data_IF_847608122046
#
_entry.id   IF_847608122046
#
_cell.length_a   1.000
_cell.length_b   1.000
_cell.length_c   1.000
_cell.angle_alpha   90.00
_cell.angle_beta   90.00
_cell.angle_gamma   90.00
#
_symmetry.space_group_name_H-M   'P 1'
#
loop_
_entity.id
_entity.type
_entity.pdbx_description
1 polymer ?
#
# COMPACT_ATOMS: atom_id res chain seq x y z
N UNK A 1 -1.52 -20.46 -18.93
CA UNK A 1 -0.70 -19.53 -19.53
C UNK A 1 -1.70 -18.26 -18.21
N UNK A 2 -1.63 -18.02 -17.03
CA UNK A 2 -2.35 -17.19 -16.32
C UNK A 2 -0.93 -16.91 -15.12
N UNK A 3 0.13 -16.57 -15.15
CA UNK A 3 0.95 -15.72 -14.89
C UNK A 3 1.23 -14.32 -14.94
N UNK A 4 -0.08 -13.46 -14.12
CA UNK A 4 -0.39 -12.28 -14.35
C UNK A 4 -1.09 -11.09 -13.40
N UNK A 5 -1.85 -11.86 -12.78
CA UNK A 5 -3.03 -12.19 -11.81
C UNK A 5 -2.61 -10.95 -10.88
N UNK A 6 -1.60 -10.58 -10.47
CA UNK A 6 -1.37 -9.43 -9.70
C UNK A 6 -0.44 -7.82 -10.20
N UNK A 7 0.62 -8.32 -11.33
CA UNK A 7 1.11 -7.29 -11.88
C UNK A 7 0.42 -6.84 -12.86
N UNK A 8 -0.31 -7.59 -13.22
CA UNK A 8 -1.61 -6.86 -14.54
C UNK A 8 -2.86 -7.00 -14.51
N UNK A 9 -3.46 -6.92 -13.37
CA UNK A 9 -4.91 -6.87 -13.10
C UNK A 9 -5.12 -5.21 -12.51
N UNK A 10 -4.13 -4.31 -11.55
CA UNK A 10 -3.81 -3.53 -11.30
C UNK A 10 -3.91 -2.37 -12.10
N UNK A 11 -3.49 -2.46 -13.45
CA UNK A 11 -3.49 -1.61 -14.87
C UNK A 11 -4.92 -1.70 -15.55
N UNK A 12 -5.64 -2.72 -15.06
CA UNK A 12 -7.08 -2.68 -15.86
C UNK A 12 -8.51 -2.48 -14.58
N UNK A 13 -8.11 -2.45 -13.50
CA UNK A 13 -9.30 -2.10 -12.25
C UNK A 13 -8.58 -0.61 -11.86
N UNK A 14 -8.41 0.54 -12.86
CA UNK A 14 -8.95 1.34 -12.32
C UNK A 14 -10.45 1.81 -12.37
N UNK A 15 -11.26 1.19 -12.92
CA UNK A 15 -12.53 1.15 -12.34
C UNK A 15 -12.50 0.36 -10.74
N UNK A 16 -12.22 1.40 -9.62
CA UNK A 16 -12.08 1.08 -8.78
C UNK A 16 -12.78 -0.03 -7.51
N UNK A 17 -12.35 -0.62 -6.61
CA UNK A 17 -12.92 -1.43 -5.60
C UNK A 17 -14.53 -0.79 -5.03
N UNK A 18 -14.70 1.28 -5.94
CA UNK A 18 -16.01 1.80 -5.34
C UNK A 18 -16.55 1.85 -6.61
N UNK A 19 -16.29 1.22 -7.63
CA UNK A 19 -17.06 1.73 -8.96
C UNK A 19 -18.40 0.71 -9.38
N UNK A 20 -19.04 0.49 -8.50
CA UNK A 20 -20.43 0.16 -9.13
C UNK A 20 -21.12 0.48 -10.10
N UNK A 21 -20.51 -0.09 -11.56
CA UNK A 21 -20.71 0.44 -12.64
C UNK A 21 -23.05 -0.11 -12.24
N UNK A 22 -23.27 1.07 -11.38
CA UNK A 22 -24.81 0.72 -11.90
C UNK A 22 -25.47 1.52 -12.73
N UNK A 23 -25.14 0.69 -14.32
CA UNK A 23 -25.37 1.43 -15.31
C UNK A 23 -25.69 0.26 -16.19
N UNK A 24 -26.66 -0.58 -16.41
CA UNK A 24 -26.56 -1.69 -17.81
C UNK A 24 -26.47 -0.83 -19.15
N UNK A 25 -25.45 -1.82 -19.70
CA UNK A 25 -24.93 -1.34 -21.15
C UNK A 25 -26.49 -0.97 -21.96
N UNK A 26 -26.29 0.23 -22.45
CA UNK A 26 -27.93 0.26 -23.30
C UNK A 26 -27.19 0.87 -24.10
N UNK A 27 -27.95 -0.13 -25.73
CA UNK A 27 -27.28 0.00 -27.13
C UNK A 27 -26.73 1.82 -28.03
N UNK A 28 -26.39 2.08 -28.56
CA UNK A 28 -26.29 3.21 -28.88
C UNK A 28 -27.31 3.13 -29.64
N UNK A 29 -27.77 2.74 -30.72
CA UNK A 29 -29.42 2.40 -31.12
C UNK A 29 -30.41 2.76 -29.81
N UNK A 30 -30.65 2.18 -28.98
CA UNK A 30 -31.76 2.48 -28.33
C UNK A 30 -31.65 4.14 -27.69
N UNK A 31 -30.55 4.46 -27.77
CA UNK A 31 -30.44 5.54 -27.11
C UNK A 31 -31.12 6.94 -28.36
N UNK A 32 -30.36 6.09 -29.59
CA UNK A 32 -30.69 6.87 -30.97
C UNK A 32 -32.03 7.19 -31.05
N UNK A 33 -32.89 5.98 -31.08
CA UNK A 33 -34.26 5.75 -31.40
C UNK A 33 -35.19 6.89 -30.05
N UNK A 34 -34.66 6.45 -29.10
CA UNK A 34 -35.26 7.29 -27.62
C UNK A 34 -35.43 8.78 -27.86
N UNK A 35 -34.16 9.54 -28.21
CA UNK A 35 -33.82 10.51 -28.79
C UNK A 35 -34.47 11.29 -29.76
N UNK A 36 -34.53 10.25 -30.51
CA UNK A 36 -35.13 10.77 -32.19
C UNK A 36 -36.66 10.94 -32.18
N UNK A 37 -36.89 10.09 -31.06
CA UNK A 37 -38.86 10.07 -30.54
C UNK A 37 -39.16 11.28 -29.80
N UNK A 38 -37.75 12.25 -28.97
CA UNK A 38 -38.71 13.21 -27.40
C UNK A 38 -37.57 14.60 -27.81
N UNK A 39 -36.50 14.23 -28.95
CA UNK A 39 -35.93 15.98 -28.51
C UNK A 39 -36.52 16.50 -28.66
N UNK A 40 -37.34 17.37 -30.30
CA UNK A 40 -37.85 18.67 -30.15
C UNK A 40 -36.77 19.40 -30.72
N UNK A 41 -37.45 20.63 -31.23
CA UNK A 41 -36.05 21.70 -31.81
C UNK A 41 -35.17 21.21 -31.08
N UNK A 42 -33.99 21.92 -31.16
CA UNK A 42 -33.02 22.41 -30.53
C UNK A 42 -33.40 23.87 -29.84
N UNK A 43 -33.42 24.18 -28.43
CA UNK A 43 -33.16 25.07 -28.14
C UNK A 43 -31.85 26.50 -27.73
N UNK A 44 -30.53 25.58 -27.92
CA UNK A 44 -29.38 26.20 -27.33
C UNK A 44 -29.58 25.78 -26.17
N UNK A 45 -28.43 26.76 -25.47
CA UNK A 45 -28.38 26.44 -24.21
C UNK A 45 -28.69 26.93 -22.93
N UNK A 46 -29.63 26.02 -22.52
CA UNK A 46 -31.00 26.42 -21.75
C UNK A 46 -30.80 25.81 -19.99
N UNK A 47 -29.40 25.36 -20.19
CA UNK A 47 -29.29 25.50 -18.40
C UNK A 47 -28.18 26.13 -18.20
N UNK A 48 -28.71 27.14 -17.17
CA UNK A 48 -27.70 27.73 -16.43
C UNK A 48 -27.05 27.66 -15.65
N UNK A 49 -25.77 26.67 -16.31
CA UNK A 49 -24.46 26.61 -15.05
C UNK A 49 -23.31 27.16 -14.54
N UNK A 50 -23.05 27.16 -13.47
CA UNK A 50 -21.96 28.01 -12.78
C UNK A 50 -20.70 26.89 -13.08
N UNK A 51 -19.80 27.26 -13.84
CA UNK A 51 -18.19 26.98 -13.69
C UNK A 51 -17.89 26.66 -12.65
N UNK A 52 -17.01 25.36 -12.05
CA UNK A 52 -16.33 24.98 -11.26
C UNK A 52 -14.78 26.03 -11.37
N UNK A 53 -14.51 26.29 -10.03
CA UNK A 53 -12.90 27.35 -9.61
C UNK A 53 -12.21 26.80 -10.21
N UNK A 54 -11.03 27.53 -11.12
CA UNK A 54 -9.59 27.04 -11.65
C UNK A 54 -9.08 26.47 -10.38
N UNK A 55 -8.32 25.34 -11.16
CA UNK A 55 -7.39 24.49 -9.77
C UNK A 55 -8.03 24.26 -8.36
N UNK A 56 -9.14 24.04 -7.80
CA UNK A 56 -9.52 23.94 -6.83
C UNK A 56 -9.96 22.65 -6.36
N UNK A 57 -8.89 22.16 -5.35
CA UNK A 57 -9.59 20.96 -5.19
C UNK A 57 -11.12 19.97 -4.77
N UNK A 58 -11.84 20.65 -4.00
CA UNK A 58 -13.39 20.35 -4.48
C UNK A 58 -14.05 20.17 -5.27
N UNK A 59 -13.10 20.27 -6.46
CA UNK A 59 -13.75 19.75 -7.85
C UNK A 59 -13.74 18.68 -8.54
N UNK A 60 -13.06 17.97 -7.14
CA UNK A 60 -12.85 16.15 -7.36
C UNK A 60 -14.28 15.99 -7.09
N UNK A 61 -15.08 16.45 -6.11
CA UNK A 61 -16.71 16.21 -5.93
C UNK A 61 -17.61 15.43 -7.41
N UNK A 62 -16.98 16.18 -8.07
CA UNK A 62 -17.56 15.94 -9.61
C UNK A 62 -17.66 15.06 -10.07
N UNK A 63 -16.36 14.56 -10.34
CA UNK A 63 -15.59 13.15 -10.81
C UNK A 63 -16.19 11.42 -10.12
N UNK A 64 -16.12 10.96 -11.10
CA UNK A 64 -15.97 9.80 -11.60
C UNK A 64 -15.06 8.94 -10.55
N UNK A 65 -14.72 7.88 -9.68
CA UNK A 65 -13.66 7.14 -8.70
C UNK A 65 -12.33 7.30 -9.47
N UNK A 66 -12.78 6.71 -10.53
CA UNK A 66 -11.05 6.43 -11.36
C UNK A 66 -10.51 7.74 -11.91
N UNK A 67 -11.08 8.62 -12.50
CA UNK A 67 -10.36 9.76 -12.43
C UNK A 67 -10.10 10.77 -11.47
N UNK A 68 -10.16 10.80 -10.41
CA UNK A 68 -10.26 11.44 -9.11
C UNK A 68 -8.98 10.50 -8.58
N UNK A 69 -9.39 9.27 -8.38
CA UNK A 69 -7.74 8.60 -7.64
C UNK A 69 -6.44 8.46 -8.39
N UNK A 70 -6.41 8.84 -10.00
CA UNK A 70 -5.74 8.96 -10.73
C UNK A 70 -4.91 10.61 -10.37
N UNK A 71 -5.97 11.52 -10.47
CA UNK A 71 -5.41 13.08 -10.17
C UNK A 71 -4.80 12.71 -8.93
N UNK A 72 -4.71 11.99 -7.77
CA UNK A 72 -4.36 11.96 -6.45
C UNK A 72 -3.49 11.25 -6.56
N UNK A 73 -3.19 9.92 -7.16
CA UNK A 73 -1.64 8.94 -7.05
C UNK A 73 -0.82 9.89 -8.03
N UNK A 74 -1.04 10.88 -9.22
CA UNK A 74 0.20 11.51 -9.63
C UNK A 74 0.41 12.69 -8.88
N UNK A 75 -0.33 13.26 -8.59
CA UNK A 75 0.50 13.92 -7.35
C UNK A 75 1.29 13.67 -6.16
N UNK A 76 1.01 12.25 -5.67
CA UNK A 76 1.31 11.71 -4.62
C UNK A 76 2.40 11.29 -4.72
N UNK A 77 2.84 10.80 -6.27
CA UNK A 77 3.85 9.94 -6.74
C UNK A 77 5.14 11.13 -7.20
N UNK A 78 4.38 12.28 -7.69
CA UNK A 78 5.76 13.20 -8.28
C UNK A 78 6.68 13.95 -6.51
N UNK A 79 7.80 13.56 -8.00
CA UNK A 79 9.02 13.86 -6.79
C UNK A 79 9.26 12.51 -6.06
N UNK A 80 8.89 11.25 -6.49
CA UNK A 80 9.69 9.99 -5.70
C UNK A 80 10.44 9.82 -6.85
N UNK A 81 11.90 9.36 -6.38
CA UNK A 81 12.84 9.13 -7.29
C UNK A 81 13.88 7.49 -6.27
N UNK A 82 14.25 7.09 -6.75
CA UNK A 82 15.82 5.84 -6.04
C UNK A 82 16.45 6.31 -6.53
N UNK A 83 17.44 5.85 -5.60
CA UNK A 83 19.12 6.10 -5.47
C UNK A 83 19.56 5.00 -5.25
N UNK A 84 20.60 4.18 -5.79
CA UNK A 84 21.06 2.51 -6.02
C UNK A 84 22.51 3.07 -5.78
N UNK A 85 23.22 2.59 -4.95
CA UNK A 85 24.66 2.40 -4.85
C UNK A 85 25.09 0.76 -4.86
N UNK A 86 25.83 0.56 -5.85
CA UNK A 86 25.96 -1.08 -6.22
C UNK A 86 27.25 -1.78 -5.55
N UNK A 87 27.97 -0.81 -5.07
CA UNK A 87 29.27 -1.35 -4.12
C UNK A 87 28.58 -2.02 -2.88
N UNK A 88 27.37 -1.18 -1.48
CA UNK A 88 27.45 -1.77 -0.86
C UNK A 88 26.05 -2.25 -1.05
N UNK A 89 25.51 -3.00 -2.38
CA UNK A 89 24.34 -3.20 -2.67
C UNK A 89 23.11 -2.44 -1.43
N UNK A 90 22.63 -1.48 -1.91
CA UNK A 90 21.78 -0.37 -0.49
C UNK A 90 20.58 0.15 -2.03
N UNK A 91 19.65 0.66 -1.48
CA UNK A 91 19.05 1.58 -2.57
C UNK A 91 18.34 2.46 -1.53
N UNK A 92 18.01 3.55 -2.08
CA UNK A 92 17.19 4.85 -0.74
C UNK A 92 16.14 5.31 -1.62
N UNK A 93 14.99 5.08 -1.29
CA UNK A 93 13.82 6.12 -1.91
C UNK A 93 13.98 7.37 -0.91
N UNK A 94 13.96 8.01 -1.80
CA UNK A 94 14.34 9.64 -1.59
C UNK A 94 12.87 10.23 -2.19
N UNK A 95 12.23 11.30 -1.75
CA UNK A 95 11.44 12.50 -1.85
C UNK A 95 12.08 13.83 -2.15
N UNK A 96 11.48 14.27 -3.62
CA UNK A 96 11.68 15.97 -3.51
C UNK A 96 10.36 16.52 -3.62
N UNK A 97 10.19 17.40 -3.20
CA UNK A 97 8.75 18.36 -3.61
C UNK A 97 9.51 19.76 -4.47
N UNK A 98 8.48 19.06 -5.96
CA UNK A 98 9.27 20.09 -6.45
C UNK A 98 8.31 21.04 -6.63
N UNK A 99 7.76 21.75 -5.96
CA UNK A 99 6.57 23.07 -5.54
C UNK A 99 7.27 23.89 -4.67
N UNK A 100 8.79 23.64 -4.36
CA UNK A 100 9.33 24.11 -2.96
C UNK A 100 10.57 25.26 -3.76
N UNK A 101 10.41 26.73 -3.64
CA UNK A 101 11.36 27.33 -3.67
C UNK A 101 13.00 27.01 -3.83
N UNK A 102 13.28 26.03 -2.63
CA UNK A 102 14.53 25.12 -2.75
C UNK A 102 13.94 23.92 -2.94
N UNK A 103 14.47 23.11 -3.53
CA UNK A 103 14.51 21.91 -4.05
C UNK A 103 15.50 20.82 -3.53
N UNK A 104 15.04 20.13 -2.44
CA UNK A 104 15.88 19.04 -1.82
C UNK A 104 15.20 17.71 -1.76
N UNK A 105 16.29 17.14 -1.94
CA UNK A 105 15.80 15.11 -2.19
C UNK A 105 16.46 14.71 -0.51
N UNK A 106 14.84 14.17 0.12
CA UNK A 106 15.27 13.86 0.96
C UNK A 106 14.98 12.28 1.32
N UNK A 107 15.63 11.48 1.73
CA UNK A 107 15.47 9.84 1.95
C UNK A 107 13.90 9.81 2.94
N UNK A 108 13.42 8.82 2.43
CA UNK A 108 12.12 8.43 3.05
C UNK A 108 12.84 6.37 3.67
N UNK A 109 13.33 5.80 2.57
CA UNK A 109 13.33 4.60 2.85
C UNK A 109 14.73 4.63 2.20
N UNK A 110 15.73 3.72 3.14
CA UNK A 110 17.08 2.87 3.10
C UNK A 110 17.09 1.63 3.24
N UNK A 111 16.89 0.81 2.12
CA UNK A 111 16.62 -0.45 2.17
C UNK A 111 18.44 -1.01 2.04
N UNK A 112 18.95 -2.30 2.32
CA UNK A 112 20.00 -3.33 2.14
C UNK A 112 19.25 -4.97 2.30
N UNK A 113 19.66 -5.83 1.29
CA UNK A 113 18.67 -6.69 1.04
C UNK A 113 19.74 -7.79 2.15
N UNK A 114 19.34 -8.77 2.32
CA UNK A 114 20.17 -9.79 3.34
C UNK A 114 21.13 -10.81 1.96
N UNK A 115 21.89 -11.60 2.49
CA UNK A 115 22.85 -12.36 1.48
C UNK A 115 22.29 -13.60 1.25
N UNK A 116 22.87 -14.03 -0.18
CA UNK A 116 22.35 -15.46 -0.44
C UNK A 116 22.39 -16.42 0.66
N UNK A 117 23.23 -16.22 1.37
CA UNK A 117 23.61 -17.10 2.46
C UNK A 117 22.79 -17.04 4.11
N UNK A 118 22.50 -15.90 4.10
CA UNK A 118 21.03 -15.84 5.04
C UNK A 118 19.69 -16.09 4.50
N UNK A 119 19.62 -15.98 3.36
CA UNK A 119 18.15 -17.01 2.71
C UNK A 119 18.52 -18.16 2.52
N UNK A 120 19.27 -18.60 2.87
CA UNK A 120 19.37 -20.16 2.86
C UNK A 120 19.39 -20.75 4.22
N UNK A 121 19.94 -19.87 5.06
CA UNK A 121 19.62 -20.14 6.03
C UNK A 121 18.08 -20.18 6.61
N UNK A 122 17.41 -19.31 6.23
CA UNK A 122 15.60 -19.22 6.27
C UNK A 122 15.10 -20.48 5.58
N UNK A 123 15.62 -21.00 5.11
CA UNK A 123 14.75 -22.22 4.31
C UNK A 123 14.20 -22.74 5.23
N UNK A 124 14.94 -23.52 6.21
CA UNK A 124 14.46 -24.38 7.73
C UNK A 124 13.25 -23.38 7.74
N UNK A 125 13.35 -22.01 8.34
CA UNK A 125 11.94 -21.61 8.62
C UNK A 125 10.79 -21.12 7.48
N UNK A 126 11.24 -21.24 6.70
CA UNK A 126 10.05 -21.66 5.63
C UNK A 126 9.35 -22.91 5.25
N UNK A 127 10.38 -24.35 5.70
CA UNK A 127 9.90 -25.42 5.32
C UNK A 127 8.98 -25.69 6.49
N UNK A 128 9.40 -25.42 7.51
CA UNK A 128 8.76 -25.62 9.09
C UNK A 128 7.11 -24.95 9.21
N UNK A 129 6.79 -23.89 8.23
CA UNK A 129 5.93 -23.05 8.14
C UNK A 129 5.44 -23.69 7.09
N UNK A 130 5.57 -24.72 6.46
CA UNK A 130 4.80 -25.63 5.86
C UNK A 130 3.85 -26.11 6.50
N UNK A 131 3.63 -26.47 7.74
CA UNK A 131 3.15 -27.53 8.36
C UNK A 131 1.74 -26.90 8.80
N UNK A 132 1.56 -25.65 8.79
CA UNK A 132 0.44 -24.39 8.92
C UNK A 132 -0.50 -24.43 7.43
N UNK A 133 0.18 -24.92 6.50
CA UNK A 133 -0.53 -25.12 5.03
C UNK A 133 -1.91 -25.71 5.68
N UNK A 134 -2.36 -26.40 5.77
CA UNK A 134 -3.55 -26.73 6.25
C UNK A 134 -4.26 -25.76 7.18
N UNK A 135 -4.03 -25.31 7.72
CA UNK A 135 -4.60 -24.36 9.09
C UNK A 135 -4.77 -22.96 8.17
N UNK A 136 -4.07 -22.26 7.21
CA UNK A 136 -3.69 -21.55 6.86
C UNK A 136 -4.41 -21.39 5.14
N UNK A 137 -4.41 -21.98 4.72
CA UNK A 137 -5.17 -22.30 3.04
C UNK A 137 -6.09 -21.71 2.59
N UNK A 138 -7.25 -20.98 3.65
CA UNK A 138 -8.39 -20.57 2.93
C UNK A 138 -7.70 -18.85 3.01
N UNK A 139 -7.13 -18.70 4.09
CA UNK A 139 -6.88 -17.07 4.56
C UNK A 139 -5.84 -16.90 3.07
N UNK A 140 -5.12 -17.58 2.82
CA UNK A 140 -3.80 -17.76 1.88
C UNK A 140 -3.92 -17.59 0.43
N UNK A 141 -5.35 -18.17 0.38
CA UNK A 141 -6.40 -17.90 -1.30
C UNK A 141 -7.10 -16.67 -1.33
N UNK A 142 -7.74 -16.61 -0.26
CA UNK A 142 -8.07 -15.26 -0.39
C UNK A 142 -7.43 -13.77 -0.21
N UNK A 143 -6.16 -13.95 0.41
CA UNK A 143 -5.56 -12.64 0.34
C UNK A 143 -4.58 -12.67 -0.59
N UNK A 144 -4.85 -12.85 -1.65
CA UNK A 144 -4.03 -13.23 -2.69
C UNK A 144 -4.56 -11.77 -3.64
N UNK A 145 -5.84 -11.23 -3.30
CA UNK A 145 -6.56 -10.15 -4.27
C UNK A 145 -6.59 -9.05 -2.31
N UNK A 146 -6.66 -7.88 -2.97
CA UNK A 146 -6.90 -6.60 -1.73
C UNK A 146 -7.69 -7.25 -0.70
N UNK A 147 -7.23 -7.54 0.15
CA UNK A 147 -8.14 -8.16 1.90
C UNK A 147 -9.09 -7.89 2.16
N UNK A 148 -9.91 -6.54 1.44
CA UNK A 148 -10.82 -5.92 2.28
C UNK A 148 -11.49 -6.29 2.66
N UNK A 149 -12.20 -7.26 2.64
CA UNK A 149 -13.03 -7.80 4.04
C UNK A 149 -12.32 -8.34 5.02
N UNK A 150 -11.39 -8.73 5.18
CA UNK A 150 -10.82 -8.54 6.14
C UNK A 150 -10.67 -7.62 7.12
N UNK A 151 -10.05 -6.46 6.45
CA UNK A 151 -9.68 -4.76 7.63
C UNK A 151 -11.74 -4.92 7.48
N UNK A 152 -12.57 -4.93 6.86
CA UNK A 152 -13.96 -4.42 6.86
C UNK A 152 -14.39 -5.22 8.41
N UNK A 153 -14.00 -6.51 8.72
CA UNK A 153 -14.38 -7.49 9.61
C UNK A 153 -13.39 -6.76 11.31
N UNK A 154 -12.72 -5.63 10.61
CA UNK A 154 -11.79 -5.16 12.22
C UNK A 154 -12.58 -3.40 12.33
N UNK A 155 -12.22 -2.77 11.60
CA UNK A 155 -12.97 -1.62 11.23
C UNK A 155 -14.28 -1.10 11.12
N UNK A 156 -15.10 -2.24 10.19
CA UNK A 156 -16.66 -1.99 10.23
C UNK A 156 -16.89 -1.39 8.68
N UNK A 157 -15.55 -1.23 8.04
CA UNK A 157 -15.80 -0.77 6.46
C UNK A 157 -16.62 -1.39 5.48
N UNK A 158 -17.43 -0.58 4.90
CA UNK A 158 -18.89 -0.81 4.21
C UNK A 158 -18.61 0.10 3.11
N UNK A 159 -18.74 -0.36 1.89
CA UNK A 159 -18.93 0.56 0.44
C UNK A 159 -19.38 1.68 0.47
N UNK A 160 -21.11 1.76 0.99
CA UNK A 160 -21.96 2.70 0.54
C UNK A 160 -21.68 3.64 1.97
N UNK A 161 -21.11 3.78 2.84
CA UNK A 161 -20.81 4.62 4.03
C UNK A 161 -19.18 5.24 3.81
N UNK A 162 -18.05 4.20 3.27
CA UNK A 162 -16.80 4.53 3.71
C UNK A 162 -16.35 4.76 2.40
N UNK A 163 -16.75 5.55 0.90
CA UNK A 163 -16.72 5.30 -0.23
C UNK A 163 -15.08 6.12 -0.64
N UNK A 164 -15.16 7.16 0.56
CA UNK A 164 -13.45 8.12 0.19
C UNK A 164 -12.09 7.53 1.31
N UNK A 165 -13.00 6.77 2.10
CA UNK A 165 -11.74 5.53 3.06
C UNK A 165 -11.59 4.69 2.19
N UNK A 166 -12.34 3.62 1.28
CA UNK A 166 -11.77 3.11 0.05
C UNK A 166 -11.17 3.43 -0.57
N UNK A 167 -11.15 4.66 -1.12
CA UNK A 167 -10.30 5.50 -2.19
C UNK A 167 -8.73 5.80 -1.70
N UNK A 168 -8.70 6.38 0.13
CA UNK A 168 -7.45 6.35 0.10
C UNK A 168 -6.70 4.66 0.24
N UNK A 169 -7.52 3.22 1.25
CA UNK A 169 -6.66 2.40 0.78
C UNK A 169 -6.52 1.75 -0.96
N UNK A 170 -7.03 2.61 -2.18
CA UNK A 170 -6.61 2.49 -3.44
C UNK A 170 -5.79 2.76 -3.62
N UNK A 171 -5.21 4.18 -3.12
CA UNK A 171 -4.03 5.27 -3.24
C UNK A 171 -2.83 4.49 -2.50
N UNK A 172 -3.06 4.18 -1.17
CA UNK A 172 -1.93 3.33 -0.53
C UNK A 172 -1.30 2.26 -0.96
N UNK A 173 -2.22 1.50 -1.76
CA UNK A 173 -1.64 0.24 -2.26
C UNK A 173 -1.13 0.35 -3.54
N UNK A 174 -1.52 1.36 -4.31
CA UNK A 174 -1.25 1.88 -5.62
C UNK A 174 0.11 2.20 -5.31
N UNK A 175 0.48 3.26 -4.27
CA UNK A 175 1.82 3.83 -4.00
C UNK A 175 2.72 2.54 -3.38
N UNK A 176 2.57 1.13 -2.81
CA UNK A 176 2.98 0.49 -2.41
C UNK A 176 3.56 -0.46 -3.50
N UNK A 177 2.76 -0.82 -4.30
CA UNK A 177 3.31 -1.64 -5.95
C UNK A 177 4.24 -0.65 -6.49
N UNK A 178 3.94 0.95 -6.87
CA UNK A 178 4.53 1.36 -7.41
C UNK A 178 6.18 1.68 -6.89
N UNK A 179 5.99 1.76 -5.62
CA UNK A 179 7.48 1.26 -4.93
C UNK A 179 8.14 0.35 -4.63
N UNK A 180 7.35 -0.91 -4.35
CA UNK A 180 8.45 -2.29 -4.09
C UNK A 180 8.66 -3.15 -5.59
N UNK A 181 7.69 -2.52 -6.70
CA UNK A 181 8.47 -3.02 -7.91
C UNK A 181 9.61 -2.32 -8.28
N UNK A 182 9.67 -1.21 -7.62
CA UNK A 182 11.44 -0.72 -8.54
C UNK A 182 12.29 -1.74 -7.28
N UNK A 183 12.16 -2.07 -5.37
CA UNK A 183 12.85 -1.97 -4.92
C UNK A 183 12.74 -3.94 -5.36
N UNK A 184 12.45 -4.56 -6.00
CA UNK A 184 12.04 -5.68 -6.16
C UNK A 184 13.18 -6.15 -7.59
N UNK A 185 13.25 -5.12 -8.32
CA UNK A 185 13.89 -4.77 -9.43
C UNK A 185 14.86 -4.90 -8.85
N UNK A 186 15.70 -3.68 -8.05
CA UNK A 186 16.83 -3.19 -7.54
C UNK A 186 17.61 -4.16 -7.00
N UNK A 187 17.26 -4.93 -5.89
CA UNK A 187 17.81 -6.18 -5.38
C UNK A 187 17.53 -7.38 -5.60
N UNK A 188 16.75 -7.70 -7.05
CA UNK A 188 16.41 -8.82 -7.81
C UNK A 188 16.81 -10.15 -6.48
N UNK A 189 16.33 -10.01 -5.44
CA UNK A 189 16.33 -11.18 -4.72
C UNK A 189 15.31 -12.95 -4.91
N UNK A 190 16.48 -13.44 -4.92
CA UNK A 190 15.55 -14.91 -5.20
C UNK A 190 14.24 -15.34 -4.41
N UNK A 191 13.34 -16.45 -5.10
CA UNK A 191 12.59 -16.71 -3.90
C UNK A 191 12.53 -18.56 -2.94
N UNK A 192 12.11 -18.90 -2.25
CA UNK A 192 12.86 -19.67 -1.69
C UNK A 192 12.55 -21.59 -2.24
N UNK A 193 11.55 -21.39 -3.21
CA UNK A 193 11.57 -22.73 -4.44
C UNK A 193 12.88 -22.30 -5.63
N UNK A 194 13.56 -21.30 -5.89
CA UNK A 194 14.41 -21.21 -7.03
C UNK A 194 15.59 -22.11 -5.62
N UNK A 195 15.86 -22.20 -4.60
CA UNK A 195 16.89 -22.27 -3.70
C UNK A 195 16.95 -24.02 -3.31
N UNK A 196 15.45 -24.45 -3.06
CA UNK A 196 15.11 -25.79 -2.88
C UNK A 196 14.23 -25.87 -3.27
N UNK A 197 13.90 -27.12 -3.82
CA UNK A 197 12.70 -27.73 -4.77
C UNK A 197 11.82 -28.10 -4.08
N UNK A 198 12.44 -28.83 -3.06
CA UNK A 198 11.80 -29.47 -1.59
C UNK A 198 10.41 -28.21 -1.01
N UNK A 199 10.76 -26.81 -1.29
CA UNK A 199 9.49 -25.58 -0.88
C UNK A 199 8.97 -26.11 -1.44
N UNK A 200 8.34 -26.17 -2.12
CA UNK A 200 7.16 -26.83 -3.25
C UNK A 200 5.90 -25.66 -2.72
N UNK A 201 6.01 -24.45 -3.14
CA UNK A 201 4.83 -23.55 -2.95
C UNK A 201 3.56 -24.20 -3.10
N UNK A 202 2.31 -23.47 -2.39
CA UNK A 202 0.83 -23.85 -2.38
C UNK A 202 0.29 -22.82 -3.59
N UNK A 203 0.98 -21.75 -3.78
CA UNK A 203 0.69 -20.92 -4.44
C UNK A 203 1.84 -20.54 -6.03
N UNK A 204 0.80 -20.32 -6.93
CA UNK A 204 2.02 -19.83 -7.90
C UNK A 204 2.68 -18.83 -7.56
N UNK A 205 3.74 -19.25 -7.58
CA UNK A 205 5.17 -18.28 -7.58
C UNK A 205 5.18 -17.21 -8.31
N UNK A 206 5.20 -15.98 -7.95
CA UNK A 206 4.82 -14.52 -8.74
C UNK A 206 6.37 -14.53 -9.55
N UNK A 207 6.07 -14.24 -10.98
CA UNK A 207 6.92 -13.79 -11.39
C UNK A 207 8.44 -12.50 -11.62
N UNK A 208 8.25 -11.87 -10.46
CA UNK A 208 9.27 -11.00 -9.52
C UNK A 208 10.12 -11.20 -8.56
N UNK A 209 11.17 -10.88 -8.02
CA UNK A 209 12.18 -10.68 -7.21
C UNK A 209 11.11 -11.02 -5.90
N UNK A 210 11.22 -11.44 -4.92
CA UNK A 210 11.26 -11.93 -3.53
C UNK A 210 11.24 -10.75 -2.59
N UNK A 211 12.26 -10.11 -2.79
CA UNK A 211 12.32 -9.22 -1.46
C UNK A 211 12.04 -7.69 -1.90
N UNK A 212 11.59 -6.42 -1.11
CA UNK A 212 10.46 -6.97 0.36
C UNK A 212 9.43 -7.37 -0.14
N UNK A 213 9.05 -8.19 0.65
CA UNK A 213 7.30 -8.82 0.50
C UNK A 213 6.26 -7.88 0.12
N UNK A 214 5.34 -7.76 -0.96
CA UNK A 214 4.67 -6.99 -0.71
C UNK A 214 3.58 -7.12 -0.60
N UNK A 215 2.44 -8.05 -0.25
CA UNK A 215 2.05 -8.43 0.82
C UNK A 215 1.63 -8.11 2.37
N UNK A 216 3.23 -7.64 2.78
CA UNK A 216 3.91 -7.42 3.96
C UNK A 216 3.52 -6.13 3.97
N UNK A 217 4.18 -5.08 3.04
CA UNK A 217 4.20 -4.07 2.61
C UNK A 217 2.69 -3.16 2.62
N UNK A 218 1.83 -3.50 1.29
CA UNK A 218 0.14 -3.28 1.34
C UNK A 218 -0.10 -3.41 2.56
N UNK A 219 -0.27 -4.43 3.22
CA UNK A 219 -0.70 -4.91 5.05
C UNK A 219 -0.39 -3.99 5.77
N UNK A 220 0.88 -3.29 6.27
CA UNK A 220 0.92 -3.16 6.97
C UNK A 220 0.82 -1.47 6.98
N UNK A 221 1.10 -0.85 5.41
CA UNK A 221 0.47 0.36 5.02
C UNK A 221 -1.11 0.69 5.12
N UNK A 222 -2.01 -0.43 5.19
CA UNK A 222 -3.05 -0.11 5.39
C UNK A 222 -3.23 -0.03 6.46
N UNK A 223 -3.33 -0.74 7.50
CA UNK A 223 -3.48 -0.79 8.70
C UNK A 223 -2.75 0.56 9.38
N UNK A 224 -1.60 0.87 9.05
CA UNK A 224 -0.84 2.49 9.57
C UNK A 224 -1.78 3.56 8.90
N UNK A 225 -2.21 3.49 7.46
CA UNK A 225 -3.10 4.21 7.01
C UNK A 225 -4.58 4.65 8.08
N UNK A 226 -5.38 3.36 8.16
CA UNK A 226 -6.49 3.47 8.78
C UNK A 226 -6.29 3.80 10.15
N UNK A 227 -5.25 3.30 11.27
CA UNK A 227 -4.84 3.76 12.09
C UNK A 227 -5.02 5.21 12.43
N UNK A 228 -3.83 6.02 11.56
CA UNK A 228 -4.00 7.55 11.12
C UNK A 228 -4.89 7.95 11.05
N UNK A 229 -6.12 8.02 10.36
CA UNK A 229 -7.12 8.19 9.95
C UNK A 229 -8.08 8.38 11.28
N UNK A 230 -8.18 6.99 11.28
CA UNK A 230 -9.38 6.46 12.90
C UNK A 230 -9.01 7.52 14.28
N UNK A 231 -8.05 7.72 14.17
CA UNK A 231 -6.87 8.46 15.48
C UNK A 231 -7.72 9.59 15.62
N UNK A 232 -7.83 10.03 13.99
CA UNK A 232 -8.23 11.58 13.87
C UNK A 232 -9.47 11.94 14.09
N UNK A 233 -10.57 11.09 14.36
CA UNK A 233 -11.61 11.05 14.14
C UNK A 233 -12.76 11.40 15.59
N UNK A 234 -13.06 12.61 15.45
CA UNK A 234 -13.40 12.95 17.16
C UNK A 234 -14.29 12.11 18.06
N UNK A 235 -13.76 12.11 18.76
CA UNK A 235 -14.58 11.35 19.95
C UNK A 235 -15.03 11.92 21.15
N UNK A 236 -16.07 12.33 20.85
CA UNK A 236 -16.88 13.02 22.28
C UNK A 236 -16.97 12.25 23.55
N UNK A 237 -16.19 12.10 24.34
CA UNK A 237 -15.88 11.37 25.51
C UNK A 237 -15.84 9.52 25.54
N UNK A 238 -15.21 8.91 24.16
CA UNK A 238 -14.52 7.65 24.06
C UNK A 238 -13.20 7.52 23.89
N UNK A 239 -12.50 6.37 23.93
CA UNK A 239 -11.62 6.34 22.83
C UNK A 239 -11.48 6.32 21.38
N UNK A 240 -11.03 7.12 20.77
CA UNK A 240 -11.09 6.80 19.43
C UNK A 240 -10.84 5.69 18.77
N UNK A 241 -11.94 4.84 17.61
CA UNK A 241 -11.62 3.13 17.22
C UNK A 241 -10.37 3.33 16.52
N UNK A 242 -9.14 4.02 15.92
CA UNK A 242 -8.04 3.91 15.74
C UNK A 242 -6.97 2.97 16.77
N UNK A 243 -7.08 3.49 18.08
CA UNK A 243 -6.67 3.27 19.21
C UNK A 243 -7.06 1.47 19.24
N UNK A 244 -8.32 1.64 19.67
CA UNK A 244 -9.08 0.79 20.15
C UNK A 244 -8.94 -0.79 18.86
N UNK A 245 -8.59 -0.42 17.63
CA UNK A 245 -8.65 -1.67 16.36
C UNK A 245 -6.92 -1.32 16.02
N UNK A 246 -6.09 -0.63 16.83
CA UNK A 246 -5.04 -0.81 16.45
C UNK A 246 -4.13 -2.50 16.54
N UNK A 247 -4.23 -2.77 17.66
CA UNK A 247 -3.66 -3.99 17.26
C UNK A 247 -3.81 -5.33 16.68
N UNK A 248 -5.38 -5.11 16.24
CA UNK A 248 -5.71 -6.47 15.81
C UNK A 248 -5.86 -5.55 14.23
N UNK A 249 -5.14 -4.59 13.47
CA UNK A 249 -5.18 -4.58 12.25
C UNK A 249 -3.73 -4.33 12.34
N UNK A 250 -2.77 -4.67 13.36
CA UNK A 250 -1.46 -4.81 13.28
C UNK A 250 -1.17 -6.05 13.36
N UNK A 251 -1.83 -7.16 13.77
CA UNK A 251 -1.88 -8.30 13.80
C UNK A 251 -2.31 -9.38 12.70
N UNK A 252 -3.84 -8.56 12.09
CA UNK A 252 -3.86 -8.53 10.71
C UNK A 252 -2.65 -8.53 9.68
N UNK A 253 -1.92 -7.62 9.84
CA UNK A 253 -1.16 -7.26 8.68
C UNK A 253 -0.32 -8.47 9.37
N UNK A 254 0.14 -8.54 9.66
CA UNK A 254 1.16 -9.64 10.60
C UNK A 254 0.82 -11.14 10.04
N UNK A 255 -0.22 -11.59 10.26
CA UNK A 255 -0.98 -12.99 9.75
C UNK A 255 -0.94 -12.90 8.48
N UNK A 256 -1.52 -11.80 7.63
CA UNK A 256 -1.15 -11.64 5.79
C UNK A 256 0.43 -11.82 5.53
N UNK A 257 0.85 -11.27 6.27
CA UNK A 257 2.58 -11.32 5.64
C UNK A 257 3.63 -12.38 6.33
N UNK A 258 2.96 -13.87 7.33
CA UNK A 258 3.72 -14.93 8.01
C UNK A 258 2.69 -15.52 6.88
N UNK A 259 2.00 -15.78 6.53
CA UNK A 259 0.47 -16.21 5.28
C UNK A 259 1.32 -16.77 4.32
N UNK A 260 2.28 -15.80 4.02
CA UNK A 260 3.54 -15.69 2.53
C UNK A 260 4.44 -16.57 2.66
N UNK A 261 4.95 -16.78 4.03
CA UNK A 261 6.26 -17.59 4.67
C UNK A 261 5.05 -19.33 4.85
N UNK A 262 3.99 -19.12 5.00
CA UNK A 262 3.63 -20.86 5.29
C UNK A 262 3.39 -20.88 3.37
N UNK A 263 2.91 -20.31 2.46
CA UNK A 263 2.83 -19.84 1.17
C UNK A 263 3.94 -20.50 0.56
N UNK A 264 5.14 -20.55 1.22
CA UNK A 264 6.51 -20.78 0.47
C UNK A 264 7.10 -20.37 -0.46
N UNK A 265 6.41 -18.73 -0.79
CA UNK A 265 6.68 -18.06 -1.46
C UNK A 265 7.62 -16.57 -1.17
N UNK A 266 7.80 -16.84 -0.14
CA UNK A 266 8.38 -15.09 0.91
C UNK A 266 9.22 -15.97 2.20
N UNK A 267 10.82 -15.05 2.73
CA UNK A 267 11.40 -15.75 3.69
C UNK A 267 10.81 -14.59 5.08
N UNK A 268 10.87 -15.06 6.11
CA UNK A 268 10.37 -14.07 7.24
C UNK A 268 11.31 -12.77 7.14
N UNK A 269 12.46 -12.65 6.34
CA UNK A 269 12.64 -11.26 6.13
C UNK A 269 12.21 -10.54 5.73
N UNK A 270 11.69 -10.98 4.25
CA UNK A 270 10.75 -10.69 3.33
C UNK A 270 9.86 -9.60 3.99
N UNK A 271 8.92 -10.38 4.50
CA UNK A 271 7.96 -9.54 5.72
C UNK A 271 8.78 -8.68 6.52
N UNK A 272 9.55 -8.93 7.65
CA UNK A 272 9.96 -8.09 8.36
C UNK A 272 10.57 -6.79 7.29
N UNK A 273 11.35 -6.86 6.27
CA UNK A 273 11.09 -5.56 5.43
C UNK A 273 9.97 -4.82 5.09
N UNK A 274 9.17 -5.36 4.73
CA UNK A 274 7.90 -5.36 3.88
C UNK A 274 6.75 -4.54 5.27
N UNK A 275 7.10 -4.81 6.49
CA UNK A 275 6.23 -4.18 7.71
C UNK A 275 7.20 -2.64 7.89
N UNK A 276 8.35 -2.36 7.61
CA UNK A 276 9.31 -1.36 7.77
C UNK A 276 8.58 -0.54 6.66
N UNK A 277 8.66 -0.92 5.05
CA UNK A 277 8.16 0.18 3.94
C UNK A 277 7.00 0.11 3.99
N UNK A 278 5.64 -0.73 4.43
CA UNK A 278 4.50 -0.40 4.47
C UNK A 278 4.67 0.65 5.34
N UNK A 279 4.96 0.83 6.82
CA UNK A 279 4.89 1.90 7.47
C UNK A 279 5.22 3.33 6.54
N UNK A 280 6.68 3.26 6.44
CA UNK A 280 7.34 4.43 5.58
C UNK A 280 6.09 4.52 4.62
N UNK A 281 5.35 4.51 3.67
CA UNK A 281 4.56 4.75 2.88
C UNK A 281 3.27 5.62 3.06
N UNK A 282 2.60 4.81 4.44
CA UNK A 282 1.45 5.11 4.40
C UNK A 282 2.14 6.68 5.77
N UNK A 283 2.92 6.63 5.89
CA UNK A 283 3.44 7.74 7.02
C UNK A 283 3.82 9.19 6.00
N UNK A 284 4.54 8.90 4.96
CA UNK A 284 4.24 9.26 3.49
C UNK A 284 3.11 10.07 2.64
N UNK A 285 2.31 9.11 2.64
CA UNK A 285 1.41 9.68 2.56
C UNK A 285 0.44 10.15 3.58
N UNK A 286 0.38 10.00 4.71
CA UNK A 286 -0.03 10.68 5.67
C UNK A 286 0.12 12.25 5.60
N UNK A 287 1.61 12.43 5.64
CA UNK A 287 2.00 13.31 5.96
C UNK A 287 1.62 14.24 4.81
N UNK A 288 1.87 13.94 3.34
CA UNK A 288 1.21 14.69 1.53
C UNK A 288 -0.56 15.11 2.30
N UNK A 289 -0.83 14.07 3.09
CA UNK A 289 -2.47 14.64 2.80
C UNK A 289 -3.05 15.58 4.19
N UNK A 290 -2.08 15.48 5.28
CA UNK A 290 -2.46 16.41 6.87
C UNK A 290 -1.23 17.59 6.76
N UNK A 291 -0.31 17.63 5.68
CA UNK A 291 1.04 18.76 6.35
C UNK A 291 2.26 17.72 7.43
N UNK A 292 1.80 16.86 8.43
CA UNK A 292 2.80 16.29 9.32
C UNK A 292 3.77 15.93 8.53
N UNK A 293 5.09 15.55 9.81
CA UNK A 293 6.19 15.64 9.05
C UNK A 293 6.72 13.58 9.13
N UNK A 294 7.63 13.67 8.39
CA UNK A 294 7.85 11.64 8.35
C UNK A 294 9.69 11.90 9.05
N UNK A 295 9.70 10.70 9.46
CA UNK A 295 11.02 9.84 9.32
C UNK A 295 11.91 9.49 8.36
N UNK A 296 13.34 9.16 8.61
CA UNK A 296 13.38 8.75 7.49
C UNK A 296 13.68 7.22 7.94
N UNK A 297 13.07 6.06 7.13
CA UNK A 297 13.07 4.46 8.07
C UNK A 297 14.43 3.70 7.41
N UNK A 298 14.93 3.09 8.09
CA UNK A 298 16.22 1.70 7.41
C UNK A 298 16.15 0.19 7.08
N UNK A 299 16.34 -0.56 6.43
CA UNK A 299 16.50 -1.88 6.73
C UNK A 299 17.14 -2.44 6.48
N UNK A 300 18.20 -2.89 7.13
CA UNK A 300 19.49 -3.82 6.84
C UNK A 300 19.46 -5.00 7.33
N UNK A 301 19.21 -6.14 5.87
CA UNK A 301 18.64 -7.59 6.06
C UNK A 301 20.38 -8.22 6.40
N UNK A 302 20.95 -7.93 6.55
CA UNK A 302 22.47 -8.43 6.79
C UNK A 302 22.53 -8.27 8.86
N UNK A 303 21.47 -7.27 8.94
CA UNK A 303 21.86 -7.58 10.37
C UNK A 303 20.56 -8.16 11.41
N UNK A 304 19.79 -8.89 10.27
CA UNK A 304 18.38 -9.83 10.64
C UNK A 304 18.72 -10.90 10.57
N UNK A 305 19.64 -11.18 11.55
CA UNK A 305 20.20 -12.82 12.19
C UNK A 305 19.78 -12.59 14.05
N UNK A 306 19.94 -13.82 14.59
CA UNK A 306 20.70 -14.03 15.92
C UNK A 306 21.49 -13.52 16.24
N UNK A 307 21.96 -13.43 17.81
CA UNK A 307 23.13 -13.12 18.40
C UNK A 307 23.95 -14.56 17.59
N UNK A 308 24.19 -15.24 17.13
CA UNK A 308 24.93 -16.29 17.03
C UNK A 308 24.94 -16.41 15.43
N UNK A 309 23.91 -15.81 14.90
CA UNK A 309 24.21 -15.97 13.30
C UNK A 309 23.04 -17.22 12.56
N UNK A 310 21.86 -17.48 13.78
CA UNK A 310 20.76 -18.48 13.59
C UNK A 310 19.93 -17.12 12.58
N UNK A 311 18.79 -17.96 11.56
CA UNK A 311 18.05 -17.63 11.11
C UNK A 311 16.86 -16.78 12.20
N UNK A 312 16.74 -15.55 12.11
CA UNK A 312 15.61 -14.98 12.60
C UNK A 312 14.25 -14.97 12.18
N UNK A 313 12.77 -15.34 12.73
CA UNK A 313 11.58 -15.51 12.58
C UNK A 313 11.46 -13.86 12.64
N UNK A 314 10.19 -13.22 11.49
CA UNK A 314 9.22 -12.15 11.89
C UNK A 314 8.63 -12.11 13.04
N UNK A 315 9.18 -11.45 13.86
CA UNK A 315 8.05 -10.45 15.32
C UNK A 315 7.28 -9.42 14.95
N UNK A 316 5.87 -9.21 14.81
CA UNK A 316 5.17 -7.67 15.39
C UNK A 316 5.92 -6.94 16.40
N UNK A 317 6.25 -7.45 17.21
CA UNK A 317 6.69 -7.15 18.34
C UNK A 317 7.88 -6.77 18.81
N UNK A 318 9.04 -6.95 17.43
CA UNK A 318 10.55 -6.25 17.13
C UNK A 318 10.27 -4.75 16.97
N UNK A 319 10.96 -4.08 17.86
CA UNK A 319 11.10 -2.26 17.73
C UNK A 319 11.08 -2.16 15.93
N UNK A 320 10.72 -1.06 15.62
CA UNK A 320 11.48 -0.72 14.64
C UNK A 320 12.23 0.98 14.65
N UNK A 321 12.16 1.42 16.20
CA UNK A 321 12.71 2.66 15.89
C UNK A 321 14.28 3.03 16.68
N UNK A 322 15.17 1.87 16.04
CA UNK A 322 16.55 2.07 16.76
C UNK A 322 17.16 2.85 16.03
N UNK A 323 18.22 3.71 16.39
CA UNK A 323 18.68 4.74 16.08
C UNK A 323 20.21 4.10 14.59
N UNK A 324 20.70 2.86 15.13
CA UNK A 324 21.67 2.07 14.55
C UNK A 324 21.89 0.92 14.99
N UNK A 325 22.61 0.17 14.16
CA UNK A 325 23.12 -1.17 14.87
C UNK A 325 22.30 -2.42 14.97
N UNK A 326 21.36 -1.75 14.53
CA UNK A 326 19.64 -2.78 13.96
C UNK A 326 19.68 -2.68 12.58
N UNK A 327 18.56 -4.31 12.62
CA UNK A 327 17.83 -4.31 11.22
C UNK A 327 17.07 -3.07 11.01
N UNK A 328 16.23 -2.71 11.66
CA UNK A 328 15.24 -1.66 11.74
C UNK A 328 16.18 -0.43 12.18
N UNK A 329 15.74 0.36 11.77
CA UNK A 329 16.47 1.78 12.01
C UNK A 329 15.51 3.23 11.80
N UNK A 330 15.16 4.12 12.41
CA UNK A 330 14.18 5.18 12.23
C UNK A 330 15.29 6.39 13.01
N UNK A 331 15.19 7.36 12.11
CA UNK A 331 15.76 8.81 12.27
C UNK A 331 15.52 9.17 13.51
N UNK A 332 16.32 10.14 14.04
CA UNK A 332 15.06 11.36 15.18
C UNK A 332 14.84 12.26 14.59
N UNK A 333 15.71 13.17 13.70
CA UNK A 333 14.97 14.19 12.75
C UNK A 333 13.93 13.48 11.66
N UNK A 334 12.84 14.51 11.93
CA UNK A 334 11.56 14.32 10.81
C UNK A 334 11.69 15.21 10.19
N UNK A 335 11.47 15.55 8.83
CA UNK A 335 11.51 16.19 7.49
C UNK A 335 10.12 16.25 6.89
N UNK A 336 9.23 17.70 6.77
CA UNK A 336 8.72 18.08 5.93
C UNK A 336 8.82 17.72 4.48
N UNK A 337 7.40 16.99 4.03
CA UNK A 337 7.15 16.24 2.68
C UNK A 337 6.34 17.69 1.24
N UNK A 338 5.83 18.56 2.10
CA UNK A 338 5.02 19.13 1.92
C UNK A 338 3.24 19.01 1.71
N UNK A 339 2.64 19.66 1.40
CA UNK A 339 1.41 19.29 1.32
C UNK A 339 1.31 18.27 -0.32
N UNK A 340 -0.07 17.65 -0.31
CA UNK A 340 -0.97 17.23 -1.46
C UNK A 340 -2.23 17.67 -1.55
N UNK A 341 -2.44 19.06 -1.96
CA UNK A 341 -3.90 19.69 -2.01
C UNK A 341 -5.28 18.08 -2.19
N UNK A 342 -4.91 17.86 -3.36
CA UNK A 342 -6.05 16.73 -3.96
C UNK A 342 -5.70 15.85 -2.49
N UNK A 343 -4.87 15.05 -2.31
CA UNK A 343 -5.31 14.03 -1.18
C UNK A 343 -5.33 14.45 0.08
N UNK A 344 -5.42 16.03 0.24
CA UNK A 344 -6.04 16.67 1.85
C UNK A 344 -7.26 16.73 1.21
N UNK A 345 -7.95 16.66 0.16
CA UNK A 345 -9.29 16.87 0.08
C UNK A 345 -10.07 15.67 0.31
N UNK A 346 -9.53 14.86 -0.48
CA UNK A 346 -9.85 13.38 -0.27
C UNK A 346 -9.95 12.87 1.29
N UNK A 347 -8.91 12.88 1.78
CA UNK A 347 -8.59 12.38 3.32
C UNK A 347 -9.48 13.12 4.08
N UNK A 348 -10.14 14.91 4.10
CA UNK A 348 -10.92 15.12 4.88
C UNK A 348 -12.29 14.67 4.38
N UNK A 349 -12.66 14.75 3.20
CA UNK A 349 -13.58 13.95 2.79
C UNK A 349 -14.08 12.32 3.44
N UNK A 350 -12.74 11.66 3.76
CA UNK A 350 -13.07 10.02 4.22
C UNK A 350 -13.01 10.63 5.95
N UNK A 351 -12.57 11.31 6.50
CA UNK A 351 -13.33 12.07 7.58
C UNK A 351 -14.52 11.85 8.20
N UNK A 352 -15.14 12.47 7.47
CA UNK A 352 -16.94 12.97 7.74
C UNK A 352 -17.17 11.72 7.36
N UNK A 353 -16.82 10.84 6.59
CA UNK A 353 -17.49 8.91 6.27
C UNK A 353 -17.13 8.72 8.31
N UNK A 354 -16.42 8.93 8.92
CA UNK A 354 -16.42 8.46 10.44
C UNK A 354 -17.39 9.36 10.98
N UNK A 355 -17.47 10.80 10.87
CA UNK A 355 -18.05 11.56 12.12
C UNK A 355 -19.30 11.11 12.66
#
# INVERSE_FOLDING_TARGET
>A
MSGGISGGISGGISGGISGGISGGIVSADALILSRAAIVGPFNGAVLHVNEPTFDHPPNLALWADGPRLEACFTQLVEGLLFKTRSGPKDATLEFANLQASNIQRKPLVRMRAPTKAQFKKQLDLVAAYADLRADRAVEIVDQRTPPIAFWSSVVGLTAHRHKKTLQLIDLVFSLCIFVEMRFKHIFASIRPVAISPQIQPMIETPGHGSWPSGHATEAFAVATLLQALLDTVPSTGSTPNGVLSREQLQRLAARIATNRVVAGVHYPVDSAAGRLLGTALAEFLVARATGTRVHERGFDGRLFEGPNGEPLDFSLHQSMDHTSGHAYTRAAASTAVGNAPLLNWLWEEALKEWA
#
